data_IF_316314046892
#
_entry.id   IF_316314046892
#
_cell.length_a   1.000
_cell.length_b   1.000
_cell.length_c   1.000
_cell.angle_alpha   90.00
_cell.angle_beta   90.00
_cell.angle_gamma   90.00
#
_symmetry.space_group_name_H-M   'P 1'
#
loop_
_entity.id
_entity.type
_entity.pdbx_description
1 polymer ?
#
# COMPACT_ATOMS: atom_id res chain seq x y z
N UNK A 1 28.77 12.88 -35.71
CA UNK A 1 28.79 13.67 -34.11
C UNK A 1 27.46 13.10 -33.06
N UNK A 2 28.34 12.41 -32.15
CA UNK A 2 27.75 11.64 -30.90
C UNK A 2 27.13 12.32 -30.13
N UNK A 3 25.81 12.49 -30.13
CA UNK A 3 24.85 13.40 -29.42
C UNK A 3 24.78 12.76 -28.50
N UNK A 4 25.51 14.09 -27.08
CA UNK A 4 25.70 13.29 -25.75
C UNK A 4 24.23 12.83 -24.96
N UNK A 5 24.23 11.82 -24.13
CA UNK A 5 23.14 11.42 -23.65
C UNK A 5 22.63 12.26 -22.33
N UNK A 6 21.29 12.98 -22.72
CA UNK A 6 20.84 14.16 -22.16
C UNK A 6 20.91 13.55 -20.29
N UNK A 7 21.24 14.15 -19.47
CA UNK A 7 21.20 13.29 -17.85
C UNK A 7 20.17 13.01 -17.59
N UNK A 8 20.02 12.26 -16.71
CA UNK A 8 18.36 12.48 -15.71
C UNK A 8 18.02 13.42 -15.34
N UNK A 9 16.73 13.83 -15.67
CA UNK A 9 16.43 15.16 -14.62
C UNK A 9 16.05 14.89 -13.08
N UNK A 10 16.71 14.89 -11.81
CA UNK A 10 16.15 14.54 -10.79
C UNK A 10 15.64 15.67 -9.83
N UNK A 11 14.53 15.05 -9.56
CA UNK A 11 13.24 15.96 -8.66
C UNK A 11 14.58 16.92 -7.01
N UNK A 12 14.51 17.75 -7.06
CA UNK A 12 14.90 18.40 -5.60
C UNK A 12 13.84 17.79 -4.22
N UNK A 13 14.68 17.12 -3.26
CA UNK A 13 14.12 16.95 -1.79
C UNK A 13 12.79 17.15 -1.54
N UNK A 14 11.86 16.83 -1.05
CA UNK A 14 10.59 16.63 -0.89
C UNK A 14 9.63 16.92 -1.83
N UNK A 15 10.11 17.73 -3.09
CA UNK A 15 9.33 17.37 -4.43
C UNK A 15 8.18 16.32 -4.56
N UNK A 16 8.91 15.50 -4.56
CA UNK A 16 8.18 13.92 -4.68
C UNK A 16 7.54 13.61 -3.74
N UNK A 17 8.06 14.04 -2.27
CA UNK A 17 7.22 14.04 -1.57
C UNK A 17 5.84 14.24 -1.31
N UNK A 18 6.06 15.71 -1.54
CA UNK A 18 4.55 16.76 -1.85
C UNK A 18 3.76 15.95 -3.05
N UNK A 19 3.97 15.58 -3.48
CA UNK A 19 3.88 14.82 -4.65
C UNK A 19 2.45 13.76 -4.44
N UNK A 20 3.54 12.85 -3.56
CA UNK A 20 2.91 11.66 -3.38
C UNK A 20 1.81 11.58 -2.11
N UNK A 21 1.86 12.62 -1.32
CA UNK A 21 0.88 13.55 0.04
C UNK A 21 -0.38 13.90 -0.71
N UNK A 22 -0.69 14.50 -1.91
CA UNK A 22 -1.18 14.69 -3.18
C UNK A 22 -2.08 14.20 -3.63
N UNK A 23 -1.19 13.15 -4.12
CA UNK A 23 -1.57 11.89 -4.43
C UNK A 23 -2.14 11.06 -3.61
N UNK A 24 -1.76 10.63 -2.36
CA UNK A 24 -2.99 9.81 -1.61
C UNK A 24 -3.62 10.44 -0.99
N UNK A 25 -3.68 11.50 -0.72
CA UNK A 25 -4.91 12.62 -0.29
C UNK A 25 -6.24 12.56 -0.78
N UNK A 26 -5.53 12.41 -2.71
CA UNK A 26 -6.91 12.07 -3.58
C UNK A 26 -7.61 11.31 -3.82
N UNK A 27 -6.73 9.82 -3.73
CA UNK A 27 -7.38 8.78 -3.61
C UNK A 27 -8.10 8.18 -2.57
N UNK A 28 -8.56 6.78 -2.64
CA UNK A 28 -9.19 6.36 -1.45
C UNK A 28 -9.46 4.55 -1.57
N UNK A 29 -7.88 4.50 -2.57
CA UNK A 29 -7.31 3.04 -2.36
C UNK A 29 -6.79 2.57 -0.83
N UNK A 30 -6.81 1.18 -0.82
CA UNK A 30 -6.37 0.48 0.31
C UNK A 30 -5.00 0.92 -0.18
N UNK A 31 -3.81 1.91 0.79
CA UNK A 31 -2.57 1.57 1.01
C UNK A 31 -1.68 0.33 1.35
N UNK A 32 -2.44 -1.01 2.29
CA UNK A 32 -1.70 -1.80 2.89
C UNK A 32 -2.65 -3.02 1.58
N UNK A 33 -1.47 -3.93 1.59
CA UNK A 33 -1.36 -4.94 0.32
C UNK A 33 -2.49 -6.00 1.20
N UNK A 34 -3.39 -6.66 0.07
CA UNK A 34 -4.17 -7.11 1.02
C UNK A 34 -4.19 -8.69 1.36
N UNK A 35 -3.44 -9.39 0.74
CA UNK A 35 -2.55 -10.80 1.12
C UNK A 35 -2.13 -10.64 2.38
N UNK A 36 -1.20 -9.71 2.83
CA UNK A 36 -0.49 -10.03 4.25
C UNK A 36 -1.30 -8.90 4.98
N UNK A 37 -2.13 -8.50 4.94
CA UNK A 37 -2.99 -8.14 5.89
C UNK A 37 -4.67 -8.68 6.61
N UNK A 38 -4.49 -9.77 5.07
CA UNK A 38 -5.82 -10.91 5.95
C UNK A 38 -4.69 -12.08 6.27
N UNK A 39 -3.51 -12.39 6.07
CA UNK A 39 -2.87 -13.37 7.06
C UNK A 39 -2.52 -12.72 7.98
N UNK A 40 -2.10 -11.74 8.21
CA UNK A 40 -2.03 -11.09 9.98
C UNK A 40 -3.46 -11.53 10.66
N UNK A 41 -4.53 -10.98 9.93
CA UNK A 41 -6.18 -11.32 10.35
C UNK A 41 -6.05 -12.80 11.38
N UNK A 42 -5.59 -13.49 9.97
CA UNK A 42 -5.96 -15.10 10.48
C UNK A 42 -5.06 -15.34 11.58
N UNK A 43 -4.08 -14.84 11.68
CA UNK A 43 -2.92 -14.82 13.06
C UNK A 43 -3.41 -14.65 14.16
N UNK A 44 -3.58 -13.38 14.51
CA UNK A 44 -4.45 -12.90 15.18
C UNK A 44 -5.47 -13.68 15.59
N UNK A 45 -6.31 -13.71 14.88
CA UNK A 45 -7.97 -14.89 15.08
C UNK A 45 -7.57 -16.24 15.79
N UNK A 46 -5.98 -16.68 15.07
CA UNK A 46 -6.23 -18.08 15.50
C UNK A 46 -5.73 -18.30 17.23
N UNK A 47 -5.29 -17.39 17.69
CA UNK A 47 -4.79 -17.17 19.23
C UNK A 47 -6.03 -17.23 19.82
N UNK A 48 -7.53 -16.84 19.62
CA UNK A 48 -8.77 -16.73 20.11
C UNK A 48 -9.39 -18.11 19.85
N UNK A 49 -9.85 -18.34 18.41
CA UNK A 49 -10.33 -19.34 18.04
C UNK A 49 -9.83 -20.49 16.94
N UNK A 50 -9.57 -21.71 17.34
CA UNK A 50 -9.17 -22.29 16.03
C UNK A 50 -10.36 -22.40 15.26
N UNK A 51 -10.25 -22.60 13.53
CA UNK A 51 -10.75 -22.94 12.51
C UNK A 51 -11.99 -21.80 12.03
N UNK A 52 -11.63 -20.57 12.47
CA UNK A 52 -12.50 -19.22 12.14
C UNK A 52 -12.52 -19.52 10.52
N UNK A 53 -13.48 -18.94 10.22
CA UNK A 53 -13.78 -18.65 8.71
C UNK A 53 -14.14 -17.15 8.44
N UNK A 54 -13.74 -16.34 7.82
CA UNK A 54 -13.80 -15.03 7.34
C UNK A 54 -14.41 -14.85 6.12
N UNK A 55 -15.77 -13.88 6.28
CA UNK A 55 -15.86 -13.75 5.10
C UNK A 55 -15.18 -12.64 4.10
N UNK A 56 -15.25 -12.63 2.83
CA UNK A 56 -14.07 -11.97 1.79
C UNK A 56 -14.50 -10.08 2.31
N UNK A 57 -15.99 -10.08 2.71
CA UNK A 57 -16.51 -8.85 2.79
C UNK A 57 -15.91 -8.23 4.55
N UNK A 58 -15.79 -9.14 5.63
CA UNK A 58 -15.37 -9.15 6.87
C UNK A 58 -13.95 -8.52 6.70
N UNK A 59 -13.24 -9.20 5.96
CA UNK A 59 -11.86 -8.72 6.30
C UNK A 59 -11.53 -7.65 5.33
N UNK A 60 -12.09 -7.08 4.65
CA UNK A 60 -12.10 -5.72 3.67
C UNK A 60 -12.96 -4.70 4.63
N UNK A 61 -13.51 -5.11 5.77
CA UNK A 61 -14.30 -4.00 6.53
C UNK A 61 -13.26 -3.63 7.80
N UNK A 62 -12.30 -4.42 8.21
CA UNK A 62 -11.38 -4.15 9.00
C UNK A 62 -10.50 -3.56 8.20
N UNK A 63 -10.40 -3.29 7.54
CA UNK A 63 -9.34 -2.40 6.74
C UNK A 63 -9.77 -0.96 6.13
#
# INVERSE_FOLDING_TARGET
ATGGVKKPHRYRPGTVALREIRRYQKSTELLIRKLPFQRLVREIAQDFKTDLRFQSSAVMALQ
#
